data_IF_672815217816
#
_entry.id   IF_672815217816
#
_cell.length_a   1.000
_cell.length_b   1.000
_cell.length_c   1.000
_cell.angle_alpha   90.00
_cell.angle_beta   90.00
_cell.angle_gamma   90.00
#
_symmetry.space_group_name_H-M   'P 1'
#
loop_
_entity.id
_entity.type
_entity.pdbx_description
1 polymer ?
#
# COMPACT_ATOMS: atom_id res chain seq x y z
N UNK A 1 8.66 -0.36 -19.80
CA UNK A 1 8.51 1.64 -20.07
C UNK A 1 7.77 2.43 -19.10
N UNK A 2 8.29 3.19 -18.62
CA UNK A 2 7.28 4.34 -17.84
C UNK A 2 5.79 4.65 -18.57
N UNK A 3 4.71 4.12 -17.35
CA UNK A 3 3.40 4.63 -17.95
C UNK A 3 3.05 5.88 -18.50
N UNK A 4 2.90 6.07 -19.19
CA UNK A 4 2.88 7.49 -20.28
C UNK A 4 1.58 8.15 -19.67
N UNK A 5 0.71 7.57 -18.81
CA UNK A 5 -0.48 8.14 -17.97
C UNK A 5 0.09 8.12 -16.33
N UNK A 6 -0.70 9.04 -15.93
CA UNK A 6 -0.05 9.28 -14.67
C UNK A 6 -1.67 7.99 -14.21
N UNK A 7 -1.10 7.30 -13.18
CA UNK A 7 -2.18 6.50 -12.55
C UNK A 7 -3.57 7.14 -12.01
N UNK A 8 -5.16 6.69 -12.21
CA UNK A 8 -5.75 7.27 -11.81
C UNK A 8 -6.35 6.36 -10.52
N UNK A 9 -5.75 7.29 -8.94
CA UNK A 9 -6.05 6.38 -7.93
C UNK A 9 -6.13 7.17 -6.70
N UNK A 10 -7.15 6.67 -5.85
CA UNK A 10 -7.02 7.54 -4.34
C UNK A 10 -6.02 7.67 -3.83
N UNK A 11 -4.98 6.84 -3.72
CA UNK A 11 -3.67 6.96 -3.33
C UNK A 11 -2.69 7.68 -4.13
N UNK A 12 -2.91 8.99 -3.73
CA UNK A 12 -2.50 10.35 -4.73
C UNK A 12 -0.83 10.47 -4.62
N UNK A 13 -0.18 10.01 -3.64
CA UNK A 13 1.33 10.02 -3.21
C UNK A 13 2.58 9.38 -3.77
N UNK A 14 1.38 7.82 -4.14
CA UNK A 14 2.28 7.11 -5.02
C UNK A 14 1.85 6.47 -6.72
N UNK A 15 1.64 8.12 -7.41
CA UNK A 15 1.44 7.76 -8.74
C UNK A 15 2.45 7.78 -9.57
N UNK A 16 4.14 7.58 -8.78
CA UNK A 16 4.94 8.01 -9.78
C UNK A 16 5.18 6.21 -10.26
N UNK A 17 6.19 6.33 -11.32
CA UNK A 17 6.57 5.12 -11.45
C UNK A 17 8.16 4.91 -11.22
N UNK A 18 8.62 3.77 -10.45
CA UNK A 18 9.83 3.72 -9.79
C UNK A 18 10.99 3.84 -10.63
N UNK A 19 11.99 4.61 -10.06
CA UNK A 19 13.18 5.59 -10.65
C UNK A 19 14.23 4.32 -10.64
N UNK A 20 15.39 5.09 -11.76
CA UNK A 20 16.30 3.90 -11.99
C UNK A 20 17.54 3.49 -11.15
N UNK A 21 17.01 4.56 -10.18
CA UNK A 21 18.40 3.89 -8.81
C UNK A 21 17.59 3.24 -8.13
N UNK A 22 16.24 3.10 -7.65
CA UNK A 22 15.32 2.02 -6.48
C UNK A 22 14.77 0.78 -7.19
N UNK A 23 15.00 1.18 -8.46
CA UNK A 23 14.65 -0.24 -9.41
C UNK A 23 15.74 -1.37 -8.54
N UNK A 24 16.93 -1.51 -9.12
CA UNK A 24 17.80 -2.89 -8.69
C UNK A 24 17.55 -3.13 -7.14
N UNK A 25 17.27 -2.31 -6.42
CA UNK A 25 17.25 -2.50 -4.55
C UNK A 25 15.71 -2.89 -4.55
N UNK A 26 15.01 -3.16 -5.57
CA UNK A 26 13.36 -3.49 -5.39
C UNK A 26 13.54 -4.63 -6.11
N UNK A 27 14.34 -4.86 -6.93
CA UNK A 27 14.33 -6.62 -8.14
C UNK A 27 15.09 -7.43 -6.93
N UNK A 28 15.67 -6.84 -6.61
CA UNK A 28 17.05 -7.68 -5.94
C UNK A 28 16.95 -7.92 -4.45
N UNK A 29 15.80 -6.70 -3.27
CA UNK A 29 15.86 -7.53 -2.25
C UNK A 29 14.27 -7.42 -1.64
N UNK A 30 13.17 -6.89 -2.98
CA UNK A 30 12.10 -6.80 -2.15
C UNK A 30 11.24 -8.25 -2.56
N UNK A 31 10.52 -9.27 -1.72
CA UNK A 31 10.39 -10.50 -1.87
C UNK A 31 9.07 -10.24 -2.59
N UNK A 32 8.09 -9.66 -2.38
CA UNK A 32 7.04 -9.92 -3.13
C UNK A 32 6.06 -8.74 -2.85
N UNK A 33 6.07 -7.94 -4.15
CA UNK A 33 4.86 -6.60 -4.24
C UNK A 33 3.46 -7.47 -4.61
N UNK A 34 2.12 -6.86 -3.81
CA UNK A 34 0.79 -7.11 -3.95
C UNK A 34 0.28 -5.66 -4.42
N UNK A 35 -1.18 -6.25 -5.13
CA UNK A 35 -1.81 -4.98 -5.81
C UNK A 35 -3.38 -4.93 -4.92
N UNK A 36 -3.47 -3.70 -4.37
CA UNK A 36 -4.91 -3.45 -4.02
C UNK A 36 -5.59 -2.98 -4.89
N UNK A 37 -7.28 -2.64 -4.89
CA UNK A 37 -8.20 -1.92 -5.46
C UNK A 37 -8.60 -0.58 -4.56
N UNK A 38 -8.99 0.41 -5.33
CA UNK A 38 -9.38 1.32 -4.91
C UNK A 38 -10.38 1.02 -3.49
N UNK A 39 -11.00 0.30 -4.22
CA UNK A 39 -12.12 -0.24 -3.01
C UNK A 39 -11.75 -0.95 -1.49
N UNK A 40 -10.85 -1.98 -1.71
CA UNK A 40 -9.66 -2.31 -0.60
C UNK A 40 -8.78 -1.11 0.01
N UNK A 41 -8.45 -0.21 -0.61
CA UNK A 41 -7.70 1.39 0.07
C UNK A 41 -8.91 1.77 0.81
N UNK A 42 -10.32 2.37 0.34
CA UNK A 42 -10.95 2.93 1.04
C UNK A 42 -11.35 1.63 2.13
N UNK A 43 -11.63 1.08 2.37
CA UNK A 43 -12.41 0.32 2.69
C UNK A 43 -11.13 0.08 4.13
N UNK A 44 -9.96 -0.10 3.45
CA UNK A 44 -8.92 -0.13 4.95
C UNK A 44 -8.26 0.92 5.63
N UNK A 45 -8.27 2.62 4.64
CA UNK A 45 -8.48 3.41 5.22
C UNK A 45 -9.67 3.86 6.48
N UNK A 46 -10.63 3.72 6.14
CA UNK A 46 -11.93 3.93 6.49
C UNK A 46 -12.08 2.87 8.49
N UNK A 47 -11.12 1.59 8.34
CA UNK A 47 -11.68 0.94 9.23
C UNK A 47 -9.63 1.51 10.05
N UNK A 48 -9.00 1.73 9.62
CA UNK A 48 -7.75 2.65 10.64
C UNK A 48 -8.71 3.92 11.36
N UNK A 49 -9.92 4.44 10.28
CA UNK A 49 -10.28 5.97 11.31
C UNK A 49 -11.21 5.50 12.20
N UNK A 50 -12.17 4.07 12.13
CA UNK A 50 -13.19 4.31 12.60
C UNK A 50 -12.69 3.18 13.99
N UNK A 51 -11.77 2.64 13.72
CA UNK A 51 -10.94 1.18 14.86
C UNK A 51 -9.42 2.14 15.17
N UNK A 52 -9.14 2.36 14.87
CA UNK A 52 -7.52 2.98 15.25
C UNK A 52 -7.42 4.30 16.16
N UNK A 53 -8.78 5.30 15.28
CA UNK A 53 -8.74 6.55 15.38
C UNK A 53 -7.69 7.89 15.18
N UNK A 54 -6.46 7.12 14.06
CA UNK A 54 -5.46 7.31 13.46
C UNK A 54 -6.21 8.34 12.39
N UNK A 55 -6.28 9.52 12.04
CA UNK A 55 -6.09 10.14 10.80
C UNK A 55 -5.01 9.98 9.85
N UNK A 56 -5.32 9.01 8.81
CA UNK A 56 -4.54 8.47 7.71
C UNK A 56 -5.13 9.36 6.78
N UNK A 57 -3.92 9.35 6.00
CA UNK A 57 -4.23 9.59 4.28
C UNK A 57 -4.73 8.29 3.43
N UNK A 58 -5.18 8.13 2.37
CA UNK A 58 -5.93 6.85 1.58
C UNK A 58 -4.12 5.72 1.06
N UNK A 59 -3.46 7.01 0.96
CA UNK A 59 -1.86 6.85 0.55
C UNK A 59 -1.30 5.48 1.69
N UNK A 60 -1.23 6.49 3.11
CA UNK A 60 -0.73 5.22 4.03
C UNK A 60 -1.93 4.11 4.60
N UNK A 61 -3.01 3.96 3.65
CA UNK A 61 -4.19 2.87 4.22
C UNK A 61 -3.76 1.36 2.91
N UNK A 62 -3.05 1.75 2.11
CA UNK A 62 -2.44 0.64 1.01
C UNK A 62 -1.56 -0.36 1.68
N UNK A 63 -1.07 -0.02 2.51
CA UNK A 63 -0.14 -1.33 3.42
C UNK A 63 -1.59 -2.14 4.38
N UNK A 64 -2.30 -1.25 4.74
CA UNK A 64 -3.04 -1.72 5.47
C UNK A 64 -4.18 -2.76 4.79
N UNK A 65 -4.46 -2.02 3.19
CA UNK A 65 -5.43 -2.70 2.49
C UNK A 65 -4.76 -4.44 1.89
N UNK A 66 -3.56 -4.44 1.60
CA UNK A 66 -2.62 -5.28 1.41
C UNK A 66 -2.27 -6.44 2.56
N UNK A 67 -2.49 -6.29 3.48
CA UNK A 67 -2.20 -7.24 4.23
C UNK A 67 -3.88 -7.40 5.04
N UNK A 68 -4.97 -7.33 4.45
CA UNK A 68 -6.50 -7.49 4.61
C UNK A 68 -6.63 -8.50 3.31
N UNK A 69 -5.63 -8.05 2.27
CA UNK A 69 -6.35 -8.42 0.75
C UNK A 69 -6.51 -10.33 0.96
N UNK A 70 -7.19 -10.89 -0.06
CA UNK A 70 -7.36 -12.31 -0.29
C UNK A 70 -5.55 -13.19 -0.64
N UNK A 71 -4.89 -11.81 -1.45
CA UNK A 71 -4.05 -12.16 -1.77
C UNK A 71 -2.84 -12.23 -0.81
N UNK A 72 -2.97 -11.57 0.41
CA UNK A 72 -1.89 -11.65 1.42
C UNK A 72 -1.86 -13.08 2.47
N UNK A 73 -3.02 -13.75 2.24
CA UNK A 73 -3.81 -15.05 2.84
C UNK A 73 -2.34 -16.60 2.30
N UNK A 74 -1.87 -15.97 0.92
CA UNK A 74 -0.91 -16.66 0.75
C UNK A 74 0.61 -16.53 1.06
N UNK A 75 0.87 -15.77 2.11
CA UNK A 75 2.13 -15.55 2.44
C UNK A 75 2.34 -16.77 3.08
N UNK A 76 3.26 -16.88 3.52
CA UNK A 76 3.55 -18.41 4.31
C UNK A 76 3.18 -18.12 5.90
N UNK A 77 2.71 -19.20 6.52
CA UNK A 77 2.17 -18.85 7.97
C UNK A 77 2.97 -18.20 8.87
N UNK A 78 4.26 -18.53 8.83
CA UNK A 78 5.63 -18.53 9.42
C UNK A 78 5.46 -16.58 10.21
N UNK A 79 5.16 -15.81 8.96
CA UNK A 79 4.84 -14.48 8.84
C UNK A 79 3.80 -14.03 10.12
N UNK A 80 3.89 -13.92 11.38
CA UNK A 80 2.76 -13.98 12.03
C UNK A 80 2.83 -12.58 12.56
N UNK A 81 3.88 -11.74 12.74
CA UNK A 81 4.21 -10.61 13.24
C UNK A 81 4.56 -9.63 11.90
N UNK A 82 3.76 -9.22 11.50
CA UNK A 82 3.39 -8.11 10.91
C UNK A 82 3.56 -6.24 11.08
N UNK A 83 4.66 -5.72 10.64
CA UNK A 83 4.32 -4.50 10.81
C UNK A 83 4.04 -3.56 9.11
N UNK A 84 3.47 -2.58 10.04
CA UNK A 84 2.53 -1.39 8.55
C UNK A 84 3.33 -0.42 9.21
N UNK A 85 3.79 0.45 8.13
CA UNK A 85 3.96 2.15 7.84
C UNK A 85 3.00 2.80 7.26
N UNK A 86 2.15 3.56 8.48
CA UNK A 86 1.39 4.10 8.19
C UNK A 86 2.52 5.65 7.69
N UNK A 87 2.30 5.69 6.47
CA UNK A 87 3.60 6.92 6.04
C UNK A 87 3.30 7.93 6.16
N UNK A 88 1.97 8.02 6.38
CA UNK A 88 1.18 9.89 6.22
C UNK A 88 -0.10 10.32 6.77
N UNK A 89 -0.51 11.06 6.87
CA UNK A 89 -1.97 11.64 7.38
C UNK A 89 -2.45 12.80 6.79
N UNK A 90 -2.06 13.29 5.64
CA UNK A 90 -2.12 14.53 5.21
C UNK A 90 -3.74 13.88 4.13
N UNK A 91 -4.61 14.17 5.03
CA UNK A 91 -5.75 13.45 4.38
C UNK A 91 -7.18 14.97 4.39
N UNK A 92 -7.72 15.77 3.12
CA UNK A 92 -8.39 16.58 3.13
C UNK A 92 -9.89 16.17 2.78
#
# INVERSE_FOLDING_TARGET
>A
TPNPHAPETIADSVKTSIGENTWPVIRDLVDEVLVVTEEEIKAATRLVWERMKLLIEPTAGVGVAAVLSQRFQSVPREVENVCIVLCGGNAN
#
